data_IF_569440124122
#
_entry.id   IF_569440124122
#
_cell.length_a   1.000
_cell.length_b   1.000
_cell.length_c   1.000
_cell.angle_alpha   90.00
_cell.angle_beta   90.00
_cell.angle_gamma   90.00
#
_symmetry.space_group_name_H-M   'P 1'
#
loop_
_entity.id
_entity.type
_entity.pdbx_description
1 polymer ?
#
# COMPACT_ATOMS: atom_id res chain seq x y z
N UNK A 1 -1.48 -22.56 -13.47
CA UNK A 1 -0.14 -22.52 -12.82
C UNK A 1 0.67 -21.62 -12.26
N UNK A 2 1.43 -21.20 -13.40
CA UNK A 2 2.27 -19.96 -13.13
C UNK A 2 1.55 -18.40 -13.43
N UNK A 3 0.73 -18.51 -14.04
CA UNK A 3 -0.33 -16.75 -13.32
C UNK A 3 -0.58 -16.24 -11.84
N UNK A 4 -1.27 -17.67 -11.61
CA UNK A 4 -1.90 -17.42 -10.24
C UNK A 4 -0.60 -17.15 -9.38
N UNK A 5 0.42 -17.88 -9.54
CA UNK A 5 2.08 -17.81 -8.76
C UNK A 5 1.88 -16.41 -8.95
N UNK A 6 2.38 -15.60 -10.13
CA UNK A 6 2.87 -14.43 -10.26
C UNK A 6 1.91 -13.24 -9.54
N UNK A 7 0.27 -13.63 -9.48
CA UNK A 7 -0.47 -12.64 -8.52
C UNK A 7 -0.50 -12.96 -7.21
N UNK A 8 0.03 -13.89 -6.78
CA UNK A 8 0.23 -14.36 -5.34
C UNK A 8 1.46 -13.42 -4.80
N UNK A 9 2.59 -13.29 -5.56
CA UNK A 9 3.63 -12.52 -5.28
C UNK A 9 3.43 -11.42 -5.63
N UNK A 10 3.06 -10.65 -6.48
CA UNK A 10 2.49 -9.39 -6.27
C UNK A 10 1.33 -8.67 -5.24
N UNK A 11 0.44 -9.48 -5.05
CA UNK A 11 -0.04 -9.20 -3.75
C UNK A 11 0.19 -9.53 -2.23
N UNK A 12 1.41 -10.03 -2.31
CA UNK A 12 2.81 -10.10 -1.22
C UNK A 12 3.48 -8.82 -1.05
N UNK A 13 3.70 -8.13 -2.70
CA UNK A 13 4.66 -7.53 -2.29
C UNK A 13 4.06 -6.34 -2.49
N UNK A 14 2.73 -5.91 -3.15
CA UNK A 14 1.25 -4.99 -2.37
C UNK A 14 1.72 -4.97 -0.81
N UNK A 15 1.34 -6.15 0.02
CA UNK A 15 1.40 -5.88 1.00
C UNK A 15 2.53 -5.14 1.70
N UNK A 16 3.68 -5.74 1.44
CA UNK A 16 5.07 -5.30 1.69
C UNK A 16 4.92 -3.94 1.87
N UNK A 17 4.36 -3.69 0.57
CA UNK A 17 4.35 -2.01 0.53
C UNK A 17 3.71 -1.17 1.24
N UNK A 18 2.28 -1.26 1.48
CA UNK A 18 1.50 -0.92 2.35
C UNK A 18 2.07 -1.41 4.00
N UNK A 19 3.26 -2.38 4.21
CA UNK A 19 3.41 -2.14 5.93
C UNK A 19 4.80 -1.13 5.32
N UNK A 20 5.73 -0.99 4.66
CA UNK A 20 6.72 -0.08 4.61
C UNK A 20 6.18 1.28 4.33
N UNK A 21 4.98 1.89 4.31
CA UNK A 21 4.26 3.11 3.90
C UNK A 21 3.96 3.64 5.09
N UNK A 22 3.09 2.61 5.91
CA UNK A 22 3.24 2.47 7.36
C UNK A 22 4.15 3.01 8.12
N UNK A 23 4.99 1.99 8.02
CA UNK A 23 6.14 2.33 8.97
C UNK A 23 6.42 3.71 8.37
N UNK A 24 7.04 4.13 7.61
CA UNK A 24 7.07 5.36 7.40
C UNK A 24 6.45 6.65 7.75
N UNK A 25 5.06 6.42 7.95
CA UNK A 25 3.97 7.18 8.72
C UNK A 25 4.51 7.33 9.94
N UNK A 26 4.29 6.16 10.10
CA UNK A 26 4.79 6.04 12.26
C UNK A 26 6.20 6.69 12.13
N UNK A 27 6.63 6.39 11.44
CA UNK A 27 8.55 6.99 12.18
C UNK A 27 8.55 8.66 11.57
N UNK A 28 7.40 9.55 11.22
CA UNK A 28 7.24 10.85 11.88
C UNK A 28 6.71 11.45 12.87
N UNK A 29 6.22 10.22 13.63
CA UNK A 29 5.72 10.62 15.17
C UNK A 29 6.99 10.19 15.83
N UNK A 30 6.84 11.65 16.49
CA UNK A 30 8.26 11.78 18.22
C UNK A 30 7.54 10.19 18.86
N UNK A 31 6.59 9.99 18.82
CA UNK A 31 6.44 9.47 19.82
C UNK A 31 7.12 8.00 19.86
N UNK A 32 7.45 7.59 18.65
CA UNK A 32 8.03 5.98 18.40
C UNK A 32 9.50 6.66 18.24
N UNK A 33 10.17 5.37 18.61
CA UNK A 33 11.57 4.80 19.05
C UNK A 33 12.62 5.10 17.68
N UNK A 34 11.78 4.90 16.50
CA UNK A 34 12.40 4.85 15.37
C UNK A 34 11.94 6.22 14.75
N UNK A 35 11.73 7.36 15.36
CA UNK A 35 11.49 8.35 14.80
C UNK A 35 12.87 9.13 13.50
N UNK A 36 11.92 9.55 12.27
CA UNK A 36 13.23 10.33 11.83
C UNK A 36 12.43 11.17 11.24
N UNK A 37 13.31 12.55 11.03
CA UNK A 37 13.03 14.03 10.30
C UNK A 37 12.07 13.61 9.08
N UNK A 38 11.12 14.57 9.14
CA UNK A 38 10.09 14.58 8.80
C UNK A 38 10.22 14.45 7.31
N UNK A 39 11.51 15.61 6.55
CA UNK A 39 12.22 15.04 5.30
C UNK A 39 12.51 13.90 5.09
N UNK A 40 12.65 12.82 5.58
CA UNK A 40 12.93 11.65 5.22
C UNK A 40 11.91 10.69 4.96
N UNK A 41 11.17 10.93 5.96
CA UNK A 41 9.33 10.72 5.72
C UNK A 41 8.77 10.92 4.91
N UNK A 42 8.84 12.11 3.98
CA UNK A 42 8.72 12.60 2.62
C UNK A 42 9.36 11.35 1.77
N UNK A 43 11.01 11.91 1.89
CA UNK A 43 11.13 10.63 0.89
C UNK A 43 10.84 9.82 0.62
N UNK A 44 10.76 9.09 1.75
CA UNK A 44 10.49 7.14 2.13
C UNK A 44 8.49 7.45 1.18
N UNK A 45 7.69 8.11 1.51
CA UNK A 45 6.38 8.70 0.81
C UNK A 45 6.53 8.28 -0.90
N UNK A 46 7.49 9.23 -1.03
CA UNK A 46 7.89 9.82 -2.85
C UNK A 46 8.26 8.42 -3.23
N UNK A 47 9.09 7.70 -2.34
CA UNK A 47 9.44 6.14 -3.17
C UNK A 47 8.66 5.30 -2.83
N UNK A 48 7.44 5.31 -2.23
CA UNK A 48 6.54 4.11 -2.04
C UNK A 48 5.16 4.06 -3.05
N UNK A 49 4.87 5.65 -3.32
CA UNK A 49 4.13 5.96 -4.18
C UNK A 49 4.10 5.36 -6.18
N UNK A 50 5.32 5.67 -6.66
CA UNK A 50 6.13 4.81 -7.47
C UNK A 50 5.75 3.93 -7.47
N UNK A 51 5.99 3.15 -6.71
CA UNK A 51 6.32 1.33 -6.50
C UNK A 51 4.35 0.68 -6.78
N UNK A 52 4.02 1.73 -5.41
CA UNK A 52 2.08 1.27 -5.82
C UNK A 52 1.46 1.49 -6.79
N UNK A 53 1.30 2.74 -7.98
CA UNK A 53 1.47 2.78 -9.02
C UNK A 53 1.56 1.72 -9.62
N UNK A 54 2.68 1.39 -9.88
CA UNK A 54 3.16 0.27 -10.56
C UNK A 54 2.78 -0.68 -10.84
N UNK A 55 2.36 -0.98 -9.02
CA UNK A 55 1.29 -2.20 -9.02
C UNK A 55 0.23 -2.19 -9.21
N UNK A 56 -0.44 -1.32 -9.36
CA UNK A 56 -1.81 -1.03 -10.19
C UNK A 56 -1.86 -0.98 -11.65
N UNK A 57 -1.11 -0.66 -12.30
CA UNK A 57 -0.62 -1.21 -13.59
C UNK A 57 -0.58 -2.64 -14.34
N UNK A 58 0.14 -3.02 -13.07
CA UNK A 58 0.28 -4.83 -13.18
C UNK A 58 -1.00 -5.58 -12.72
N UNK A 59 -1.88 -4.87 -11.64
CA UNK A 59 -3.04 -5.23 -11.28
C UNK A 59 -4.08 -5.08 -12.37
N UNK A 60 -3.88 -4.09 -13.02
CA UNK A 60 -4.73 -3.76 -14.13
C UNK A 60 -4.71 -4.78 -15.10
N UNK A 61 -3.92 -5.47 -15.82
CA UNK A 61 -3.58 -6.21 -16.46
C UNK A 61 -4.23 -7.60 -16.12
N UNK A 62 -3.80 -7.70 -15.05
CA UNK A 62 -4.73 -8.89 -14.51
C UNK A 62 -6.30 -8.82 -14.57
N UNK A 63 -6.74 -7.89 -13.98
CA UNK A 63 -7.99 -7.72 -13.80
C UNK A 63 -8.20 -8.11 -15.21
N UNK A 64 -7.62 -7.25 -16.41
CA UNK A 64 -8.31 -8.37 -17.65
C UNK A 64 -8.40 -9.05 -17.90
N UNK A 65 -7.51 -10.03 -17.50
CA UNK A 65 -7.56 -11.47 -17.44
C UNK A 65 -8.53 -12.16 -16.57
N UNK A 66 -9.18 -11.94 -15.90
CA UNK A 66 -10.22 -11.91 -15.05
C UNK A 66 -9.64 -13.13 -13.73
N UNK A 67 -8.08 -12.36 -13.16
CA UNK A 67 -7.92 -12.95 -12.18
C UNK A 67 -7.44 -12.32 -10.76
N UNK A 68 -7.98 -11.23 -11.00
CA UNK A 68 -8.36 -10.42 -9.59
C UNK A 68 -9.41 -9.57 -9.89
N UNK A 69 -9.52 -9.13 -8.28
CA UNK A 69 -11.02 -8.24 -8.35
C UNK A 69 -10.75 -7.00 -8.42
N UNK A 70 -11.72 -6.25 -9.05
CA UNK A 70 -11.83 -4.32 -9.01
C UNK A 70 -11.31 -4.08 -7.81
N UNK A 71 -11.37 -4.30 -6.61
CA UNK A 71 -11.33 -4.05 -5.74
C UNK A 71 -9.58 -4.08 -5.22
N UNK A 72 -9.26 -5.39 -5.81
CA UNK A 72 -7.99 -5.92 -5.88
C UNK A 72 -6.73 -4.60 -6.37
N UNK A 73 -7.32 -4.25 -7.44
CA UNK A 73 -6.93 -3.49 -8.51
C UNK A 73 -6.79 -2.03 -7.72
N UNK A 74 -7.94 -1.29 -7.19
CA UNK A 74 -8.00 0.21 -6.56
C UNK A 74 -6.84 0.23 -5.03
N UNK A 75 -6.70 -0.78 -4.28
CA UNK A 75 -6.16 -0.54 -3.25
C UNK A 75 -4.71 -0.19 -3.54
N UNK A 76 -3.93 -0.30 -4.26
CA UNK A 76 -2.61 0.31 -4.57
C UNK A 76 -2.56 2.12 -4.42
N UNK A 77 -3.70 2.17 -5.94
CA UNK A 77 -3.80 3.70 -6.21
C UNK A 77 -4.41 4.10 -5.24
N UNK A 78 -5.69 3.94 -4.54
CA UNK A 78 -5.88 4.77 -3.53
C UNK A 78 -5.26 4.83 -2.60
N UNK A 79 -4.07 4.12 -1.73
CA UNK A 79 -2.97 4.23 -0.94
C UNK A 79 -2.04 4.96 -1.76
N UNK A 80 -1.55 5.40 -2.85
CA UNK A 80 -0.53 6.37 -3.75
C UNK A 80 -1.23 7.07 -3.43
N UNK A 81 -2.34 7.79 -4.05
CA UNK A 81 -2.81 9.19 -4.14
C UNK A 81 -3.30 9.81 -2.81
N UNK A 82 -3.77 9.06 -1.99
CA UNK A 82 -3.73 9.01 0.04
C UNK A 82 -2.54 9.48 0.38
N UNK A 83 -1.79 8.93 0.20
CA UNK A 83 -0.12 9.20 0.46
C UNK A 83 0.42 10.27 0.06
N UNK A 84 0.24 10.81 -1.53
CA UNK A 84 0.86 11.52 -1.61
C UNK A 84 0.30 12.96 -1.33
N UNK A 85 -1.81 12.96 -1.41
CA UNK A 85 -2.09 14.27 -1.16
C UNK A 85 -1.45 14.84 0.36
N UNK A 86 -1.47 13.74 1.45
CA UNK A 86 -0.42 14.23 2.74
C UNK A 86 0.76 14.84 3.10
N UNK A 87 1.56 14.00 1.55
CA UNK A 87 3.24 15.35 1.87
C UNK A 87 2.73 16.09 0.97
N UNK A 88 1.79 16.54 0.36
CA UNK A 88 1.88 17.84 -0.39
C UNK A 88 0.88 18.71 0.39
N UNK A 89 -0.18 18.21 1.41
CA UNK A 89 -0.97 19.20 2.47
C UNK A 89 -0.05 18.98 3.41
N UNK A 90 0.85 19.83 3.55
CA UNK A 90 1.78 20.59 4.39
C UNK A 90 1.18 20.19 6.08
N UNK A 91 1.97 19.20 6.91
CA UNK A 91 1.43 18.20 7.92
C UNK A 91 0.65 18.95 8.74
N UNK A 92 -0.93 18.75 9.02
CA UNK A 92 -1.24 18.75 10.46
C UNK A 92 -1.33 17.03 11.09
N UNK A 93 -0.99 17.15 12.52
CA UNK A 93 -1.08 16.08 13.36
C UNK A 93 -2.15 14.97 12.77
N UNK A 94 -3.17 15.89 12.56
CA UNK A 94 -4.25 15.14 12.20
C UNK A 94 -4.59 14.14 10.60
N UNK A 95 -3.57 15.13 10.12
CA UNK A 95 -3.78 14.68 8.32
C UNK A 95 -2.74 13.33 8.46
N UNK A 96 -1.78 13.33 9.49
CA UNK A 96 -0.91 11.66 9.53
C UNK A 96 -1.77 10.69 10.12
N UNK A 97 -2.49 11.19 11.60
CA UNK A 97 -3.37 10.05 11.64
C UNK A 97 -4.42 9.66 11.08
N UNK A 98 -5.23 10.24 9.78
CA UNK A 98 -5.60 9.75 8.90
C UNK A 98 -5.13 9.41 7.72
N UNK A 99 -3.90 9.30 7.61
CA UNK A 99 -2.86 8.38 6.72
C UNK A 99 -3.18 6.87 7.27
N UNK A 100 -3.03 7.05 8.42
CA UNK A 100 -2.46 5.66 9.32
C UNK A 100 -3.54 4.58 9.19
N UNK A 101 -4.91 5.42 9.72
CA UNK A 101 -6.00 5.00 9.33
C UNK A 101 -6.80 3.98 8.57
N UNK A 102 -6.09 4.63 7.28
CA UNK A 102 -6.02 4.59 5.67
C UNK A 102 -5.38 3.43 5.61
N UNK A 103 -4.17 3.93 5.80
CA UNK A 103 -3.12 2.77 5.22
C UNK A 103 -3.62 1.37 5.98
N UNK A 104 -3.69 0.76 7.57
CA UNK A 104 -4.05 -0.14 8.62
C UNK A 104 -5.10 -0.47 7.69
N UNK A 105 -6.38 0.26 7.39
CA UNK A 105 -7.12 -0.49 6.48
C UNK A 105 -7.20 -1.06 5.12
N UNK A 106 -6.51 -0.54 4.37
CA UNK A 106 -5.60 -0.99 2.88
C UNK A 106 -5.03 -2.15 3.10
N UNK A 107 -4.30 -2.48 4.29
CA UNK A 107 -3.51 -3.62 4.84
C UNK A 107 -4.13 -4.75 4.91
N UNK A 108 -5.03 -4.63 5.85
CA UNK A 108 -6.36 -5.72 6.00
C UNK A 108 -6.59 -5.99 5.03
N UNK A 109 -7.62 -5.12 4.03
CA UNK A 109 -7.64 -5.63 2.76
C UNK A 109 -7.11 -6.42 1.76
N UNK A 110 -6.04 -5.79 1.76
CA UNK A 110 -4.94 -6.54 0.71
C UNK A 110 -4.74 -7.58 1.67
N UNK A 111 -4.36 -7.57 2.67
CA UNK A 111 -4.04 -9.37 3.51
C UNK A 111 -4.99 -9.88 3.18
N UNK A 112 -6.25 -10.18 3.40
CA UNK A 112 -7.68 -10.66 3.13
C UNK A 112 -7.61 -11.25 1.67
N UNK A 113 -7.40 -10.14 0.67
CA UNK A 113 -7.33 -10.95 -0.52
C UNK A 113 -6.08 -11.87 -0.71
N UNK A 114 -4.86 -11.53 -0.33
CA UNK A 114 -4.07 -12.54 -0.79
C UNK A 114 -4.20 -14.27 0.50
N UNK A 115 -4.67 -13.94 1.82
CA UNK A 115 -4.77 -14.77 1.93
C UNK A 115 -6.26 -16.00 1.65
N UNK A 116 -7.62 -15.48 1.02
CA UNK A 116 -8.52 -15.75 0.42
C UNK A 116 -7.87 -16.39 -1.02
N UNK A 117 -7.37 -15.84 -1.77
CA UNK A 117 -6.18 -16.38 -2.75
C UNK A 117 -5.76 -17.79 -2.82
N UNK A 118 -5.39 -17.88 -1.48
CA UNK A 118 -4.44 -19.00 -1.57
C UNK A 118 -5.11 -20.08 -0.53
N UNK A 119 -6.58 -19.68 -0.09
CA UNK A 119 -7.31 -20.81 0.10
C UNK A 119 -8.36 -21.38 -1.29
N UNK A 120 -8.29 -20.96 -2.59
CA UNK A 120 -8.64 -21.40 -3.55
C UNK A 120 -7.80 -22.31 -4.08
N UNK A 121 -6.59 -22.82 -3.76
CA UNK A 121 -6.10 -23.67 -4.26
C UNK A 121 -5.61 -25.08 -3.40
N UNK A 122 -6.42 -25.06 -2.36
CA UNK A 122 -6.52 -26.06 -1.71
C UNK A 122 -7.60 -27.28 -2.54
#
# INVERSE_FOLDING_TARGET
MEKNKKVTILNSILVGTIILNLFIFTSRMRFFPWFIEDAWGYLGVFLTAPILIGIYFILRRFHKQQLVTNINKAIPLFVAVTSLIIVFSQITDFLNNVALVVNVTALFLAAYFLFNQNKGKK
#
